data_IF_553663642337
#
_entry.id   IF_553663642337
#
_cell.length_a   1.000
_cell.length_b   1.000
_cell.length_c   1.000
_cell.angle_alpha   90.00
_cell.angle_beta   90.00
_cell.angle_gamma   90.00
#
_symmetry.space_group_name_H-M   'P 1'
#
loop_
_entity.id
_entity.type
_entity.pdbx_description
1 polymer ?
#
# COMPACT_ATOMS: atom_id res chain seq x y z
N UNK A 1 57.88 43.31 49.63
CA UNK A 1 57.06 42.86 49.97
C UNK A 1 56.33 42.25 48.38
N UNK A 2 56.26 41.29 48.06
CA UNK A 2 55.64 40.92 46.61
C UNK A 2 54.79 39.72 47.05
N UNK A 3 53.31 40.09 47.07
CA UNK A 3 51.94 39.60 46.56
C UNK A 3 51.76 38.35 45.40
N UNK A 4 51.52 37.35 45.78
CA UNK A 4 50.96 36.11 45.11
C UNK A 4 49.65 36.11 44.80
N UNK A 5 49.16 36.16 43.79
CA UNK A 5 48.20 35.81 43.43
C UNK A 5 47.87 34.71 42.54
N UNK A 6 47.28 34.06 43.39
CA UNK A 6 46.56 32.32 43.23
C UNK A 6 45.28 32.54 41.84
N UNK A 7 45.76 31.90 41.31
CA UNK A 7 44.64 31.98 40.30
C UNK A 7 44.24 30.48 40.23
N UNK A 8 42.96 30.33 40.81
CA UNK A 8 41.79 29.11 40.77
C UNK A 8 41.69 28.66 39.16
N UNK A 9 42.21 28.07 38.50
CA UNK A 9 41.39 27.24 38.22
C UNK A 9 40.40 26.46 37.93
N UNK A 10 39.08 27.01 37.97
CA UNK A 10 37.72 25.96 37.97
C UNK A 10 37.88 25.11 36.54
N UNK A 11 38.05 23.84 36.63
CA UNK A 11 37.85 22.71 35.69
C UNK A 11 36.29 22.54 35.77
N UNK A 12 35.08 22.93 34.98
CA UNK A 12 34.05 22.85 34.78
C UNK A 12 34.19 21.24 33.92
N UNK A 13 33.57 20.55 34.07
CA UNK A 13 32.90 19.35 34.08
C UNK A 13 31.82 19.13 33.43
N UNK A 14 31.67 19.52 32.29
CA UNK A 14 30.67 19.20 31.34
C UNK A 14 30.30 17.59 31.27
N UNK A 15 29.41 17.16 31.89
CA UNK A 15 29.09 15.36 31.47
C UNK A 15 28.28 15.61 30.73
N UNK A 16 28.46 15.50 29.22
CA UNK A 16 27.78 15.16 28.23
C UNK A 16 27.15 14.07 28.07
N UNK A 17 26.31 13.87 29.31
CA UNK A 17 24.87 12.78 29.66
C UNK A 17 24.47 12.87 27.37
N UNK A 18 25.35 11.80 26.85
CA UNK A 18 24.71 10.97 25.34
C UNK A 18 23.15 10.64 26.48
N UNK A 19 22.38 11.03 25.70
CA UNK A 19 20.92 10.56 25.77
C UNK A 19 20.40 9.87 24.75
N UNK A 20 21.21 8.34 24.94
CA UNK A 20 21.01 7.33 23.82
C UNK A 20 19.52 7.14 24.54
N UNK A 21 18.35 7.76 23.59
CA UNK A 21 17.05 7.22 23.26
C UNK A 21 17.16 6.30 22.55
N UNK A 22 17.66 5.26 22.92
CA UNK A 22 17.26 3.71 22.57
C UNK A 22 15.52 3.97 22.69
N UNK A 23 14.90 3.99 21.66
CA UNK A 23 13.46 4.02 21.58
C UNK A 23 13.05 2.56 22.06
N UNK A 24 13.13 2.22 23.45
CA UNK A 24 12.80 0.76 23.79
C UNK A 24 11.12 0.84 23.44
N UNK A 25 11.14 0.42 21.98
CA UNK A 25 9.68 0.07 21.64
C UNK A 25 9.73 -1.39 22.20
N UNK A 26 8.41 -0.83 23.23
CA UNK A 26 8.09 -2.52 24.36
C UNK A 26 7.32 -2.92 23.24
N UNK A 27 7.76 -4.24 22.68
CA UNK A 27 7.51 -5.20 21.55
C UNK A 27 6.37 -6.03 21.87
N UNK A 28 5.44 -5.99 22.83
CA UNK A 28 4.19 -6.30 23.88
C UNK A 28 3.31 -5.92 22.93
N UNK A 29 3.53 -5.30 22.09
CA UNK A 29 1.57 -4.87 21.27
C UNK A 29 1.34 -5.79 19.63
N UNK A 30 0.47 -5.61 19.54
CA UNK A 30 0.16 -6.27 18.40
C UNK A 30 0.52 -5.09 17.33
N UNK A 31 0.36 -5.34 16.34
CA UNK A 31 0.69 -4.24 14.90
C UNK A 31 0.04 -4.43 13.72
N UNK A 32 0.19 -3.43 12.57
CA UNK A 32 0.34 -3.50 11.49
C UNK A 32 1.52 -2.74 11.07
N UNK A 33 2.84 -3.04 10.67
CA UNK A 33 3.82 -2.27 9.87
C UNK A 33 3.35 -1.54 9.04
N UNK A 34 4.00 -0.01 8.50
CA UNK A 34 3.73 0.97 7.74
C UNK A 34 4.66 0.36 6.37
N UNK A 35 3.85 0.78 5.38
CA UNK A 35 4.67 0.33 4.28
C UNK A 35 6.43 0.11 3.63
N UNK A 36 6.64 1.56 4.19
CA UNK A 36 7.93 2.29 4.61
C UNK A 36 8.60 1.50 5.55
N UNK A 37 8.40 0.95 6.38
CA UNK A 37 8.95 0.04 7.17
C UNK A 37 9.76 -1.16 6.40
N UNK A 38 11.00 -1.58 6.80
CA UNK A 38 11.74 -2.59 6.17
C UNK A 38 10.79 -3.87 6.08
N UNK A 39 10.94 -4.20 4.62
CA UNK A 39 10.13 -5.27 4.07
C UNK A 39 11.06 -6.51 3.91
N UNK A 40 10.70 -7.74 4.12
CA UNK A 40 11.62 -8.95 3.56
C UNK A 40 10.93 -9.20 1.96
N UNK A 41 9.67 -8.85 1.58
CA UNK A 41 9.74 -9.16 0.36
C UNK A 41 8.60 -8.55 -0.15
N UNK A 42 8.13 -8.44 -1.07
CA UNK A 42 6.95 -7.95 -2.36
C UNK A 42 6.20 -9.13 -2.72
N UNK A 43 5.52 -9.32 -3.12
CA UNK A 43 4.39 -9.95 -3.82
C UNK A 43 3.74 -9.94 -4.71
N UNK A 44 3.34 -10.11 -5.69
CA UNK A 44 2.23 -10.25 -6.69
C UNK A 44 1.71 -11.42 -7.88
N UNK A 45 0.75 -11.37 -8.22
CA UNK A 45 -0.08 -12.64 -9.18
C UNK A 45 0.37 -11.81 -10.23
N UNK A 46 0.57 -12.83 -11.38
CA UNK A 46 1.39 -12.69 -12.89
C UNK A 46 -0.13 -12.43 -13.30
N UNK A 47 -0.78 -11.58 -14.28
CA UNK A 47 -1.91 -11.19 -15.23
C UNK A 47 -2.00 -12.61 -15.71
N UNK A 48 -3.34 -12.82 -15.74
CA UNK A 48 -4.14 -13.80 -16.37
C UNK A 48 -4.32 -13.37 -18.02
N UNK A 49 -5.22 -14.21 -18.63
CA UNK A 49 -5.26 -14.16 -20.32
C UNK A 49 -6.55 -12.34 -20.17
N UNK A 50 -7.54 -12.36 -19.48
CA UNK A 50 -7.95 -11.28 -19.60
C UNK A 50 -7.57 -9.73 -19.04
N UNK A 51 -6.23 -9.99 -18.50
CA UNK A 51 -5.01 -8.97 -18.00
C UNK A 51 -3.77 -9.08 -18.49
N UNK A 52 -3.90 -9.53 -20.09
CA UNK A 52 -2.28 -10.04 -20.21
C UNK A 52 -2.13 -8.48 -20.61
N UNK A 53 -2.96 -7.45 -21.53
CA UNK A 53 -2.72 -5.95 -22.04
C UNK A 53 -1.78 -5.38 -20.36
N UNK A 54 -1.76 -6.15 -19.43
CA UNK A 54 -0.69 -5.39 -18.38
C UNK A 54 0.82 -6.07 -18.20
N UNK A 55 1.00 -7.39 -18.86
CA UNK A 55 2.48 -8.04 -18.52
C UNK A 55 3.49 -7.61 -19.19
N UNK A 56 3.68 -6.24 -19.61
CA UNK A 56 4.52 -5.83 -20.11
C UNK A 56 4.89 -4.72 -18.52
N UNK A 57 3.93 -3.88 -18.15
CA UNK A 57 3.74 -3.19 -17.14
C UNK A 57 4.27 -4.42 -15.45
N UNK A 58 3.69 -5.61 -15.52
CA UNK A 58 4.09 -6.51 -14.40
C UNK A 58 5.68 -6.79 -14.49
N UNK A 59 6.12 -7.06 -15.91
CA UNK A 59 7.53 -7.10 -15.95
C UNK A 59 8.41 -6.18 -15.51
N UNK A 60 7.79 -5.10 -16.11
CA UNK A 60 8.96 -3.65 -15.36
C UNK A 60 8.60 -3.50 -13.59
N UNK A 61 7.82 -4.09 -13.02
CA UNK A 61 7.50 -3.71 -11.97
C UNK A 61 8.18 -4.88 -11.10
N UNK A 62 8.13 -5.81 -11.92
CA UNK A 62 9.04 -7.15 -11.12
C UNK A 62 10.96 -6.76 -11.02
N UNK A 63 11.33 -6.48 -12.34
CA UNK A 63 12.64 -5.47 -12.56
C UNK A 63 13.36 -5.12 -11.81
N UNK A 64 12.06 -3.83 -11.50
CA UNK A 64 12.40 -2.65 -10.16
C UNK A 64 12.47 -3.47 -9.03
N UNK A 65 11.42 -4.10 -8.07
CA UNK A 65 11.18 -4.71 -7.30
C UNK A 65 12.44 -5.64 -6.70
N UNK A 66 12.90 -6.52 -7.55
CA UNK A 66 14.12 -7.34 -7.75
C UNK A 66 15.46 -6.75 -7.63
N UNK A 67 15.81 -5.62 -8.11
CA UNK A 67 16.90 -4.97 -7.59
C UNK A 67 16.73 -4.66 -6.14
N UNK A 68 16.17 -4.47 -5.77
CA UNK A 68 16.21 -3.74 -4.27
C UNK A 68 15.90 -4.89 -3.03
N UNK A 69 14.66 -5.86 -3.03
CA UNK A 69 14.10 -7.08 -2.57
C UNK A 69 13.60 -8.34 -3.15
N UNK A 70 13.56 -9.09 -2.13
CA UNK A 70 12.98 -10.61 -3.08
C UNK A 70 11.75 -10.18 -3.36
N UNK A 71 10.93 -11.04 -4.06
CA UNK A 71 9.50 -10.65 -5.02
C UNK A 71 9.49 -12.23 -5.27
N UNK A 72 8.05 -12.31 -4.66
CA UNK A 72 7.21 -13.83 -5.19
C UNK A 72 6.62 -13.50 -5.58
N UNK A 73 6.24 -14.40 -6.82
CA UNK A 73 5.33 -13.81 -7.94
C UNK A 73 4.28 -15.76 -7.94
N UNK A 74 3.55 -15.21 -7.72
CA UNK A 74 2.32 -16.63 -8.05
C UNK A 74 2.31 -16.84 -9.27
N UNK A 75 1.67 -17.52 -10.01
CA UNK A 75 1.01 -17.93 -11.63
C UNK A 75 0.05 -18.98 -11.35
N UNK A 76 -0.84 -18.65 -11.82
CA UNK A 76 -2.34 -20.11 -12.01
C UNK A 76 -1.94 -21.26 -12.51
N UNK A 77 -1.00 -21.11 -14.11
CA UNK A 77 -0.84 -22.03 -14.76
C UNK A 77 0.59 -21.85 -15.26
N UNK A 78 1.02 -23.48 -15.86
CA UNK A 78 1.94 -23.42 -16.59
C UNK A 78 2.32 -22.30 -17.94
N UNK A 79 0.99 -22.24 -18.74
CA UNK A 79 1.33 -21.52 -20.01
C UNK A 79 1.50 -19.83 -19.21
N UNK A 80 0.67 -19.35 -18.06
CA UNK A 80 1.25 -18.10 -17.81
C UNK A 80 2.58 -18.02 -17.14
N UNK A 81 3.53 -18.84 -16.49
CA UNK A 81 4.73 -19.15 -16.09
C UNK A 81 5.46 -18.95 -17.20
N UNK A 82 5.41 -19.40 -18.15
CA UNK A 82 5.92 -19.53 -19.89
C UNK A 82 5.80 -18.23 -20.23
N UNK A 83 4.49 -17.37 -20.44
CA UNK A 83 4.01 -16.03 -20.88
C UNK A 83 5.06 -15.02 -19.70
N UNK A 84 4.97 -15.11 -18.40
CA UNK A 84 5.92 -14.38 -17.37
C UNK A 84 7.43 -14.34 -17.40
N UNK A 85 8.25 -15.72 -17.40
CA UNK A 85 9.04 -15.82 -17.95
C UNK A 85 9.73 -14.93 -19.59
N UNK A 86 8.75 -15.28 -20.56
CA UNK A 86 9.12 -14.79 -21.88
C UNK A 86 9.13 -13.14 -21.41
N UNK A 87 7.93 -12.29 -20.79
CA UNK A 87 8.01 -10.80 -20.75
C UNK A 87 9.06 -10.31 -20.45
N UNK A 88 9.39 -10.83 -19.13
CA UNK A 88 11.00 -10.71 -17.93
C UNK A 88 12.19 -11.12 -19.37
N UNK A 89 12.36 -12.06 -19.99
CA UNK A 89 13.25 -11.93 -20.70
C UNK A 89 13.93 -11.18 -21.83
N UNK A 90 12.18 -10.70 -22.68
CA UNK A 90 12.35 -10.00 -23.36
C UNK A 90 12.34 -8.01 -23.25
N UNK A 91 12.47 -8.05 -21.61
CA UNK A 91 13.16 -6.52 -20.92
C UNK A 91 14.42 -6.92 -20.65
N UNK A 92 14.99 -8.16 -20.44
CA UNK A 92 16.96 -8.41 -20.35
C UNK A 92 16.84 -8.83 -18.76
N UNK A 93 15.45 -9.08 -17.93
CA UNK A 93 15.77 -9.24 -17.01
C UNK A 93 15.46 -10.97 -16.76
N UNK A 94 16.39 -11.62 -16.17
CA UNK A 94 16.55 -13.11 -15.57
C UNK A 94 15.68 -13.64 -15.42
N UNK A 95 14.45 -14.10 -15.44
CA UNK A 95 13.26 -14.70 -14.45
C UNK A 95 13.97 -15.77 -13.23
N UNK A 96 14.97 -15.95 -13.19
CA UNK A 96 15.72 -17.20 -12.34
C UNK A 96 16.38 -16.22 -11.37
N UNK A 97 16.45 -14.66 -11.73
CA UNK A 97 17.27 -14.41 -10.60
C UNK A 97 17.55 -14.05 -9.09
N UNK A 98 18.38 -14.11 -8.80
CA UNK A 98 18.39 -14.34 -7.43
C UNK A 98 17.02 -13.71 -6.35
N UNK A 99 16.53 -12.65 -6.74
CA UNK A 99 15.70 -12.29 -5.96
C UNK A 99 14.08 -12.42 -6.21
N UNK A 100 13.91 -13.01 -7.21
CA UNK A 100 12.50 -13.55 -8.02
C UNK A 100 12.53 -15.00 -7.63
N UNK A 101 11.50 -15.67 -6.62
CA UNK A 101 10.53 -16.64 -6.63
C UNK A 101 9.11 -17.27 -7.00
N UNK A 102 9.37 -17.97 -7.87
CA UNK A 102 8.08 -18.52 -8.61
C UNK A 102 7.26 -19.71 -7.85
N UNK A 103 6.02 -19.23 -7.43
CA UNK A 103 5.19 -20.37 -6.89
C UNK A 103 3.72 -20.49 -7.36
N UNK A 104 3.21 -22.16 -7.80
CA UNK A 104 2.14 -22.39 -8.51
C UNK A 104 0.96 -22.57 -7.57
N UNK A 105 0.59 -21.11 -7.89
CA UNK A 105 -0.65 -21.45 -6.98
C UNK A 105 -1.87 -20.83 -7.49
N UNK A 106 -2.86 -20.89 -7.66
CA UNK A 106 -4.51 -21.24 -8.49
C UNK A 106 -4.87 -19.54 -7.92
N UNK A 107 -5.36 -18.32 -8.74
CA UNK A 107 -5.38 -17.57 -8.17
C UNK A 107 -7.16 -16.68 -9.59
N UNK A 108 -7.80 -16.29 -9.43
CA UNK A 108 -8.72 -15.46 -10.19
C UNK A 108 -8.27 -14.55 -11.00
N UNK A 109 -7.54 -13.67 -9.87
CA UNK A 109 -7.56 -12.60 -10.99
C UNK A 109 -5.94 -11.79 -10.14
N UNK A 110 -5.35 -10.90 -10.86
CA UNK A 110 -4.14 -10.39 -10.45
C UNK A 110 -4.02 -9.09 -9.22
N UNK A 111 -4.92 -9.21 -8.53
CA UNK A 111 -5.20 -7.68 -7.53
C UNK A 111 -4.37 -8.90 -6.10
N UNK A 112 -3.15 -8.40 -5.88
CA UNK A 112 -2.50 -9.13 -4.52
C UNK A 112 -2.89 -8.25 -3.80
N UNK A 113 -3.04 -6.94 -3.51
CA UNK A 113 -3.36 -5.83 -2.43
C UNK A 113 -4.70 -6.51 -1.67
N UNK A 114 -5.20 -7.22 -2.41
CA UNK A 114 -6.92 -6.94 -2.69
C UNK A 114 -7.40 -8.56 -2.04
N UNK A 115 -6.71 -9.21 -2.30
CA UNK A 115 -7.01 -10.51 -2.20
C UNK A 115 -5.88 -11.33 -1.72
N UNK A 116 -4.45 -10.50 -1.00
CA UNK A 116 -3.47 -11.13 -0.85
C UNK A 116 -3.49 -11.01 0.79
N UNK A 117 -2.32 -11.76 2.40
CA UNK A 117 -2.76 -11.51 3.35
C UNK A 117 -2.57 -10.35 3.98
N UNK A 118 -2.72 -9.71 5.10
CA UNK A 118 -2.45 -8.96 5.61
C UNK A 118 -1.86 -9.46 6.49
N UNK A 119 -0.53 -9.10 6.87
CA UNK A 119 0.47 -9.33 8.00
C UNK A 119 0.41 -8.47 9.06
N UNK A 120 0.62 -8.84 10.31
CA UNK A 120 0.09 -8.46 11.50
C UNK A 120 1.55 -9.19 12.24
N UNK A 121 2.25 -8.57 13.31
CA UNK A 121 3.30 -8.61 14.22
C UNK A 121 2.63 -8.31 15.57
N UNK A 122 2.70 -9.60 16.19
CA UNK A 122 2.38 -10.07 17.70
C UNK A 122 3.25 -10.15 18.43
N UNK A 123 3.70 -9.38 19.33
CA UNK A 123 5.27 -9.79 20.07
C UNK A 123 6.31 -10.59 19.32
N UNK A 124 6.77 -11.82 19.37
CA UNK A 124 7.75 -12.26 19.03
C UNK A 124 7.52 -13.15 17.85
N UNK A 125 5.91 -12.64 16.95
CA UNK A 125 5.58 -13.57 16.20
C UNK A 125 5.09 -12.91 14.99
N UNK A 126 5.35 -13.17 14.09
CA UNK A 126 4.30 -12.79 12.69
C UNK A 126 3.07 -13.47 12.49
N UNK A 127 2.02 -12.91 12.02
CA UNK A 127 0.81 -14.05 11.39
C UNK A 127 0.23 -13.23 10.11
N UNK A 128 -0.28 -14.13 9.47
CA UNK A 128 -0.78 -13.62 8.52
C UNK A 128 -2.55 -13.68 8.83
N UNK A 129 -3.30 -12.36 8.59
CA UNK A 129 -4.79 -12.37 8.82
C UNK A 129 -5.63 -12.69 7.27
N UNK A 130 -6.14 -13.64 6.67
CA UNK A 130 -6.96 -13.79 5.94
C UNK A 130 -8.53 -13.71 6.08
N UNK A 131 -9.01 -12.11 5.23
CA UNK A 131 -9.67 -11.39 5.20
C UNK A 131 -10.74 -11.84 4.36
N UNK A 132 -11.87 -12.18 4.49
CA UNK A 132 -12.68 -12.80 3.60
C UNK A 132 -12.84 -11.71 2.17
N UNK A 133 -12.18 -12.01 1.00
CA UNK A 133 -12.55 -11.39 -0.55
C UNK A 133 -14.16 -12.22 -1.08
N UNK A 134 -14.70 -11.49 -1.59
CA UNK A 134 -15.60 -11.51 -2.37
C UNK A 134 -16.23 -10.85 -3.80
N UNK A 135 -15.12 -10.45 -4.47
CA UNK A 135 -15.01 -9.41 -5.51
C UNK A 135 -15.33 -8.23 -5.49
N UNK A 136 -14.79 -7.43 -4.48
CA UNK A 136 -15.22 -6.20 -3.91
C UNK A 136 -16.65 -6.07 -3.42
N UNK A 137 -17.06 -7.16 -2.98
CA UNK A 137 -19.08 -6.72 -3.06
C UNK A 137 -19.99 -7.15 -4.25
N UNK A 138 -19.44 -8.05 -5.01
CA UNK A 138 -19.77 -7.89 -6.62
C UNK A 138 -19.88 -6.75 -7.43
N UNK A 139 -18.90 -6.14 -7.16
CA UNK A 139 -19.19 -4.55 -7.77
C UNK A 139 -18.69 -4.92 -9.65
N UNK A 140 -18.38 -5.78 -9.82
CA UNK A 140 -18.00 -6.48 -11.53
C UNK A 140 -19.04 -7.11 -11.99
N UNK A 141 -19.84 -7.55 -11.33
CA UNK A 141 -21.42 -8.63 -11.31
C UNK A 141 -20.77 -9.61 -11.07
N UNK A 142 -22.14 -11.06 -11.04
CA UNK A 142 -22.02 -12.28 -10.19
C UNK A 142 -20.92 -13.17 -11.00
N UNK A 143 -20.88 -12.81 -12.11
CA UNK A 143 -19.91 -13.71 -12.96
C UNK A 143 -18.20 -14.07 -12.50
N UNK A 144 -17.95 -12.66 -11.46
CA UNK A 144 -16.47 -12.55 -11.07
C UNK A 144 -16.25 -13.24 -10.34
N UNK A 145 -15.11 -14.49 -10.74
CA UNK A 145 -14.67 -15.83 -9.98
C UNK A 145 -13.90 -15.14 -9.03
N UNK A 146 -13.66 -15.52 -7.48
CA UNK A 146 -13.09 -15.12 -6.59
C UNK A 146 -12.75 -15.85 -5.71
N UNK A 147 -13.32 -17.05 -5.55
CA UNK A 147 -13.05 -18.18 -4.26
C UNK A 147 -11.43 -18.73 -4.68
N UNK A 148 -10.85 -18.97 -5.35
CA UNK A 148 -9.50 -18.72 -5.53
C UNK A 148 -8.26 -17.97 -5.35
N UNK A 149 -8.94 -16.82 -5.43
CA UNK A 149 -8.52 -15.23 -4.68
C UNK A 149 -8.57 -15.37 -3.30
N UNK A 150 -9.65 -15.82 -2.77
CA UNK A 150 -10.12 -16.09 -1.23
C UNK A 150 -9.16 -16.81 -0.55
N UNK A 151 -8.57 -17.70 -0.94
CA UNK A 151 -7.63 -18.35 -0.74
C UNK A 151 -5.99 -18.25 -0.96
N UNK A 152 -5.93 -17.23 -1.38
CA UNK A 152 -4.16 -17.08 -1.45
C UNK A 152 -3.99 -16.58 -0.21
N UNK A 153 -4.30 -15.98 0.96
CA UNK A 153 -3.42 -16.00 2.14
C UNK A 153 -2.89 -17.22 2.94
N UNK A 154 -3.93 -18.38 2.78
CA UNK A 154 -3.73 -19.32 3.27
C UNK A 154 -2.50 -20.37 2.44
N UNK A 155 -2.61 -20.26 0.56
CA UNK A 155 -1.36 -20.34 0.28
C UNK A 155 -0.16 -19.69 0.69
N UNK A 156 -0.31 -18.35 0.69
CA UNK A 156 0.84 -17.66 1.22
C UNK A 156 1.57 -18.17 2.57
N UNK A 157 0.80 -18.19 3.51
CA UNK A 157 1.02 -18.66 4.88
C UNK A 157 1.85 -20.19 4.83
N UNK A 158 0.84 -20.92 4.20
CA UNK A 158 1.75 -22.34 3.72
C UNK A 158 3.26 -22.83 3.50
N UNK A 159 3.49 -21.33 2.01
CA UNK A 159 4.58 -21.48 1.73
C UNK A 159 5.96 -20.42 2.71
N UNK A 160 4.95 -19.85 3.50
CA UNK A 160 5.77 -18.73 4.85
C UNK A 160 6.48 -19.85 5.82
N UNK A 161 5.46 -20.93 5.97
CA UNK A 161 5.40 -21.46 6.97
C UNK A 161 5.10 -20.03 8.40
N UNK A 162 3.85 -19.28 8.06
CA UNK A 162 3.72 -18.53 8.84
C UNK A 162 1.87 -18.71 9.17
N UNK A 163 1.60 -18.88 10.46
CA UNK A 163 0.40 -19.23 11.31
C UNK A 163 -0.66 -18.34 10.57
N UNK A 164 -1.69 -18.59 10.03
CA UNK A 164 -2.91 -17.94 9.17
C UNK A 164 -3.82 -17.61 10.11
N UNK A 165 -4.78 -16.62 10.10
CA UNK A 165 -6.07 -16.47 11.26
C UNK A 165 -6.75 -15.68 10.47
N UNK A 166 -8.02 -16.57 10.47
CA UNK A 166 -9.49 -16.61 9.39
C UNK A 166 -10.24 -15.05 10.10
N UNK A 167 -10.72 -14.27 9.24
CA UNK A 167 -11.40 -13.01 9.90
C UNK A 167 -12.59 -12.98 8.93
N UNK A 168 -13.94 -13.52 10.09
CA UNK A 168 -15.13 -13.61 9.21
C UNK A 168 -16.01 -12.25 8.53
N UNK A 169 -14.84 -11.21 8.28
CA UNK A 169 -14.96 -9.88 7.73
C UNK A 169 -14.75 -9.85 6.04
N UNK A 170 -15.91 -9.22 5.60
CA UNK A 170 -15.19 -9.00 3.76
C UNK A 170 -14.54 -7.85 3.80
N UNK A 171 -13.25 -7.97 3.75
CA UNK A 171 -12.41 -6.51 3.33
C UNK A 171 -11.25 -6.67 2.61
N UNK A 172 -10.83 -5.68 1.91
CA UNK A 172 -9.79 -5.67 1.02
C UNK A 172 -8.48 -4.86 1.87
N UNK A 173 -7.36 -5.45 1.61
CA UNK A 173 -6.11 -4.74 2.12
C UNK A 173 -5.85 -2.99 1.23
N UNK A 174 -6.35 -3.16 -0.48
CA UNK A 174 -6.31 -1.37 -0.34
C UNK A 174 -7.24 -0.29 0.29
N UNK A 175 -8.47 -0.84 0.89
CA UNK A 175 -8.57 -0.45 1.60
C UNK A 175 -8.07 0.21 3.46
N UNK A 176 -7.06 -0.42 3.67
CA UNK A 176 -6.13 -0.45 5.00
C UNK A 176 -4.97 0.22 4.37
N UNK A 177 -4.88 1.55 5.45
CA UNK A 177 -3.57 2.28 5.23
C UNK A 177 -3.44 2.84 6.70
N UNK A 178 -1.79 2.08 7.42
CA UNK A 178 -1.41 1.76 8.59
C UNK A 178 0.23 3.08 8.47
N UNK A 179 -0.52 3.69 9.68
CA UNK A 179 1.24 4.35 10.19
C UNK A 179 2.26 3.65 10.82
N UNK A 180 1.95 2.38 10.76
CA UNK A 180 3.45 1.32 11.76
C UNK A 180 2.96 1.13 13.56
N UNK A 181 2.06 1.74 13.89
CA UNK A 181 1.96 2.02 15.43
C UNK A 181 0.82 1.97 15.57
N UNK A 182 -0.15 2.95 15.39
CA UNK A 182 -1.09 2.90 16.55
C UNK A 182 -2.47 3.35 15.62
N UNK A 183 -2.47 3.55 14.68
CA UNK A 183 -3.73 4.51 13.59
C UNK A 183 -3.75 3.18 12.09
N UNK A 184 -5.19 3.20 12.15
CA UNK A 184 -5.34 2.99 10.62
C UNK A 184 -6.12 3.98 9.80
N UNK A 185 -6.14 4.30 9.12
CA UNK A 185 -7.30 4.84 7.97
C UNK A 185 -7.92 3.96 6.84
N UNK A 186 -8.99 4.24 7.04
CA UNK A 186 -10.05 3.34 5.41
C UNK A 186 -10.90 4.34 5.59
N UNK A 187 -11.67 3.62 4.43
CA UNK A 187 -12.76 4.11 4.00
C UNK A 187 -14.08 3.15 4.57
N UNK A 188 -14.82 4.17 5.03
CA UNK A 188 -16.46 3.70 5.68
C UNK A 188 -17.10 2.85 4.21
N UNK A 189 -17.17 3.42 3.57
CA UNK A 189 -18.16 2.85 2.27
C UNK A 189 -17.49 1.98 1.50
N UNK A 190 -16.14 1.59 1.69
CA UNK A 190 -16.37 0.25 1.44
C UNK A 190 -16.75 -1.19 2.02
N UNK A 191 -15.67 -0.85 3.70
CA UNK A 191 -16.28 -1.68 4.86
C UNK A 191 -17.49 -1.85 5.18
N UNK A 192 -18.34 -0.99 5.25
CA UNK A 192 -19.70 -0.68 5.50
C UNK A 192 -20.60 -0.98 4.31
N UNK A 193 -20.00 -1.48 3.38
CA UNK A 193 -20.96 -1.73 2.26
C UNK A 193 -22.03 -3.12 2.51
N UNK A 194 -23.29 -2.84 2.22
CA UNK A 194 -23.73 -4.43 2.45
C UNK A 194 -23.88 -5.46 1.57
N UNK A 195 -23.02 -5.04 0.85
CA UNK A 195 -23.01 -6.54 0.04
C UNK A 195 -21.16 -7.33 0.53
N UNK A 196 -20.78 -6.21 1.25
CA UNK A 196 -19.92 -7.13 1.88
C UNK A 196 -20.19 -7.60 3.51
N UNK A 197 -20.99 -6.42 3.87
CA UNK A 197 -21.32 -7.00 5.70
C UNK A 197 -22.48 -6.43 5.77
N UNK A 198 -23.14 -7.25 5.68
CA UNK A 198 -24.60 -6.87 5.80
C UNK A 198 -24.70 -6.78 7.63
N UNK A 199 -25.69 -5.55 7.94
CA UNK A 199 -25.88 -5.45 9.39
C UNK A 199 -24.87 -5.20 9.91
N UNK A 200 -23.10 -4.58 9.69
CA UNK A 200 -22.30 -4.64 10.15
C UNK A 200 -22.14 -2.91 10.41
N UNK A 201 -21.72 -1.91 11.35
CA UNK A 201 -21.95 -0.85 12.04
C UNK A 201 -20.83 -0.07 12.29
N UNK A 202 -20.25 0.97 12.15
CA UNK A 202 -19.20 1.58 12.30
C UNK A 202 -18.41 1.51 13.60
N UNK A 203 -19.81 0.80 14.81
CA UNK A 203 -18.50 1.20 16.27
C UNK A 203 -18.48 -0.25 16.50
N UNK A 204 -18.89 -1.17 15.81
CA UNK A 204 -18.35 -2.69 15.88
C UNK A 204 -17.36 -2.39 14.98
N UNK A 205 -17.37 -1.95 13.78
CA UNK A 205 -15.76 -2.01 12.58
C UNK A 205 -14.62 -1.38 13.46
N UNK A 206 -14.91 -0.36 14.49
CA UNK A 206 -13.63 0.41 14.99
C UNK A 206 -13.28 -0.65 16.32
N UNK A 207 -14.18 -1.27 17.15
CA UNK A 207 -14.15 -2.17 17.86
C UNK A 207 -12.73 -3.35 17.49
N UNK A 208 -13.94 -3.67 16.13
CA UNK A 208 -12.35 -5.48 16.04
C UNK A 208 -11.82 -4.98 14.74
N UNK A 209 -11.59 -3.86 14.36
CA UNK A 209 -10.14 -2.98 13.47
C UNK A 209 -9.26 -2.61 14.48
N UNK A 210 -9.70 -2.08 15.93
CA UNK A 210 -8.34 -2.34 17.19
C UNK A 210 -7.99 -3.55 17.63
N UNK A 211 -9.00 -4.64 17.60
CA UNK A 211 -8.51 -5.98 18.44
C UNK A 211 -7.87 -6.31 17.27
N UNK A 212 -8.13 -6.53 16.02
CA UNK A 212 -7.58 -7.38 14.70
C UNK A 212 -5.70 -6.94 14.44
N UNK A 213 -6.19 -5.49 14.93
CA UNK A 213 -4.66 -5.12 14.32
C UNK A 213 -3.88 -4.23 15.20
N UNK A 214 -4.13 -4.19 16.76
CA UNK A 214 -3.58 -3.48 17.71
C UNK A 214 -3.38 -2.39 17.70
N UNK A 215 -4.36 -1.33 16.90
CA UNK A 215 -4.54 -0.23 16.69
C UNK A 215 -5.39 0.56 17.50
N UNK A 216 -4.67 1.78 18.34
CA UNK A 216 -5.74 2.60 18.81
C UNK A 216 -6.66 3.97 18.69
N UNK A 217 -6.32 3.88 17.54
CA UNK A 217 -7.07 5.11 16.81
C UNK A 217 -7.58 4.62 15.18
N UNK A 218 -8.80 4.62 14.74
CA UNK A 218 -9.57 4.13 13.68
C UNK A 218 -10.16 5.06 13.09
N UNK A 219 -9.54 5.93 11.62
CA UNK A 219 -10.05 6.70 11.28
C UNK A 219 -10.61 6.45 9.89
N UNK A 220 -12.27 6.82 10.32
CA UNK A 220 -13.19 6.33 8.70
C UNK A 220 -13.44 7.86 8.39
N UNK A 221 -12.78 7.77 6.58
CA UNK A 221 -13.42 8.67 5.82
C UNK A 221 -14.92 7.95 4.94
N UNK A 222 -15.28 8.92 4.10
CA UNK A 222 -16.23 8.43 3.48
C UNK A 222 -16.77 8.97 2.30
N UNK A 223 -17.35 8.04 1.56
CA UNK A 223 -17.62 8.80 0.15
C UNK A 223 -16.96 7.76 -1.25
N UNK A 224 -17.88 7.96 -2.40
CA UNK A 224 -16.93 6.80 -3.34
C UNK A 224 -16.33 7.72 -4.22
N UNK A 225 -15.75 8.03 -4.87
CA UNK A 225 -15.23 9.05 -6.30
C UNK A 225 -16.00 8.28 -7.50
N UNK A 226 -16.15 9.49 -8.46
CA UNK A 226 -16.58 8.81 -9.60
C UNK A 226 -15.64 8.13 -10.15
N UNK A 227 -16.35 6.83 -11.06
CA UNK A 227 -16.14 6.13 -11.54
C UNK A 227 -14.96 4.80 -10.89
N UNK A 228 -14.96 4.85 -9.04
CA UNK A 228 -14.25 4.16 -8.87
C UNK A 228 -15.31 2.84 -8.20
N UNK A 229 -14.44 1.74 -9.04
CA UNK A 229 -14.79 0.53 -9.15
C UNK A 229 -14.64 -0.19 -8.01
N UNK A 230 -13.68 -0.22 -6.85
CA UNK A 230 -13.61 -0.51 -5.51
C UNK A 230 -14.24 -0.16 -4.68
N UNK A 231 -15.48 0.87 -4.44
CA UNK A 231 -16.20 1.36 -3.59
C UNK A 231 -15.44 2.61 -2.63
N UNK A 232 -14.68 2.72 -3.10
CA UNK A 232 -13.47 3.89 -2.58
C UNK A 232 -12.14 3.28 -1.69
N UNK A 233 -11.91 2.63 -2.53
CA UNK A 233 -10.54 1.77 -1.57
C UNK A 233 -9.86 3.32 -0.86
N UNK A 234 -9.16 3.67 -0.07
CA UNK A 234 -8.32 4.75 0.58
C UNK A 234 -6.93 4.64 -0.21
N UNK A 235 -6.10 3.57 -1.08
CA UNK A 235 -4.85 3.48 -1.61
C UNK A 235 -5.24 4.64 -2.30
N UNK A 236 -6.74 5.04 -3.45
CA UNK A 236 -6.61 5.99 -3.97
C UNK A 236 -6.73 7.13 -3.83
N UNK A 237 -7.68 7.23 -2.19
CA UNK A 237 -7.99 8.88 -1.50
C UNK A 237 -6.46 9.62 -1.00
N UNK A 238 -6.15 8.48 0.12
CA UNK A 238 -5.20 8.82 1.07
C UNK A 238 -3.96 7.86 1.21
N UNK A 239 -2.91 8.31 1.33
CA UNK A 239 -2.00 7.30 1.87
C UNK A 239 -0.95 8.03 3.06
N UNK A 240 -0.06 7.34 3.80
CA UNK A 240 1.13 8.13 4.69
C UNK A 240 1.85 7.92 4.13
N UNK A 241 2.69 8.86 4.46
CA UNK A 241 4.12 9.00 3.96
C UNK A 241 5.22 9.03 5.33
N UNK A 242 4.83 8.69 6.62
CA UNK A 242 5.47 9.07 7.28
C UNK A 242 4.73 8.65 8.57
N UNK A 243 5.07 8.85 10.18
CA UNK A 243 4.29 8.31 11.12
C UNK A 243 3.14 9.23 11.27
N UNK A 244 3.80 10.59 11.20
CA UNK A 244 2.47 11.56 11.41
C UNK A 244 1.84 12.56 9.96
N UNK A 245 2.31 12.11 8.72
CA UNK A 245 1.73 12.91 7.68
C UNK A 245 1.47 11.75 6.65
N UNK A 246 0.30 12.06 6.23
CA UNK A 246 -0.51 11.80 5.08
C UNK A 246 -0.86 12.88 3.69
N UNK A 247 -0.86 12.13 2.87
CA UNK A 247 -0.92 12.77 1.59
C UNK A 247 -2.51 12.29 1.25
N UNK A 248 -3.51 12.96 0.64
CA UNK A 248 -4.94 13.40 0.16
C UNK A 248 -5.00 14.17 -0.83
N UNK A 249 -5.50 12.97 -1.95
CA UNK A 249 -6.09 14.00 -3.21
C UNK A 249 -6.48 15.28 -3.19
N UNK A 250 -6.28 15.38 -4.23
CA UNK A 250 -7.31 17.21 -4.90
C UNK A 250 -7.59 17.40 -6.07
N UNK A 251 -8.57 17.66 -6.07
CA UNK A 251 -9.58 17.80 -6.99
C UNK A 251 -8.76 19.54 -7.66
N UNK A 252 -8.29 19.78 -8.94
CA UNK A 252 -7.76 21.36 -9.73
C UNK A 252 -8.70 21.35 -10.88
N UNK A 253 -8.46 22.54 -11.00
CA UNK A 253 -9.44 23.16 -12.66
C UNK A 253 -8.81 22.67 -13.57
N UNK A 254 -7.55 21.55 -13.78
CA UNK A 254 -7.07 21.34 -14.64
C UNK A 254 -7.57 19.37 -14.69
N UNK A 255 -8.39 18.57 -13.97
CA UNK A 255 -8.58 17.32 -13.70
C UNK A 255 -10.12 17.53 -14.54
N UNK A 256 -10.70 16.58 -14.21
CA UNK A 256 -11.70 16.15 -14.65
C UNK A 256 -12.76 16.06 -13.25
N UNK A 257 -12.35 15.76 -12.30
CA UNK A 257 -12.61 15.89 -10.96
C UNK A 257 -12.67 17.27 -10.39
N UNK A 258 -13.36 18.02 -10.96
CA UNK A 258 -13.67 19.63 -10.87
C UNK A 258 -12.98 20.18 -9.10
N UNK A 259 -13.11 21.15 -8.94
CA UNK A 259 -12.80 22.13 -7.70
C UNK A 259 -14.07 21.86 -6.68
N UNK A 260 -15.27 22.24 -7.25
CA UNK A 260 -16.35 22.17 -7.36
C UNK A 260 -17.61 20.60 -7.64
N UNK A 261 -16.67 19.45 -7.76
CA UNK A 261 -17.71 18.24 -7.80
C UNK A 261 -17.59 17.54 -6.32
N UNK A 262 -18.47 16.48 -6.32
CA UNK A 262 -18.52 15.81 -5.49
C UNK A 262 -17.22 15.01 -5.38
N UNK A 263 -16.36 14.51 -5.90
CA UNK A 263 -14.95 13.98 -5.73
C UNK A 263 -14.42 14.82 -5.02
N UNK A 264 -14.15 16.27 -5.38
CA UNK A 264 -13.55 17.89 -4.47
C UNK A 264 -14.07 17.72 -3.16
N UNK A 265 -15.64 17.58 -3.01
CA UNK A 265 -16.04 17.24 -1.59
C UNK A 265 -15.54 16.29 -0.55
N UNK A 266 -15.30 15.01 -1.49
CA UNK A 266 -15.09 13.48 -0.41
C UNK A 266 -13.71 13.52 -0.43
N UNK A 267 -12.70 14.57 -0.86
CA UNK A 267 -11.16 14.40 -0.72
C UNK A 267 -10.75 15.59 0.33
N UNK A 268 -11.53 16.65 -0.09
CA UNK A 268 -11.82 18.07 1.42
C UNK A 268 -12.34 17.53 2.49
N UNK A 269 -13.30 16.70 2.79
CA UNK A 269 -13.78 15.97 3.76
C UNK A 269 -12.77 15.29 4.36
N UNK A 270 -11.98 14.21 3.57
CA UNK A 270 -11.18 13.26 4.09
C UNK A 270 -10.14 14.00 4.29
N UNK A 271 -9.53 14.94 3.66
CA UNK A 271 -8.00 15.75 4.85
C UNK A 271 -8.63 16.42 6.06
N UNK A 272 -9.94 17.01 6.31
CA UNK A 272 -9.98 17.67 7.44
C UNK A 272 -10.24 16.85 8.83
N UNK A 273 -10.99 15.07 8.04
CA UNK A 273 -11.17 14.30 9.19
C UNK A 273 -9.68 14.05 9.93
N UNK A 274 -8.80 13.94 8.86
CA UNK A 274 -7.21 13.39 8.64
C UNK A 274 -6.77 14.58 9.73
N UNK A 275 -7.09 15.62 9.51
CA UNK A 275 -6.43 16.82 10.15
C UNK A 275 -7.05 17.06 11.75
N UNK A 276 -8.13 16.87 11.77
CA UNK A 276 -8.66 16.85 12.88
C UNK A 276 -8.31 15.77 13.99
N UNK A 277 -8.00 14.20 13.42
CA UNK A 277 -7.84 13.50 14.14
C UNK A 277 -5.82 13.64 14.37
N UNK A 278 -5.12 14.74 14.44
CA UNK A 278 -3.81 15.37 14.79
C UNK A 278 -3.03 14.70 13.65
N UNK A 279 -3.02 14.78 12.40
CA UNK A 279 -1.83 14.11 11.19
C UNK A 279 -1.88 15.72 10.41
N UNK A 280 -0.97 16.14 10.10
CA UNK A 280 0.26 16.54 8.80
C UNK A 280 -1.11 16.20 7.80
N UNK A 281 -1.11 16.64 7.01
CA UNK A 281 -1.89 16.56 5.59
C UNK A 281 -1.47 17.36 4.24
N UNK A 282 -0.86 16.82 3.61
CA UNK A 282 -0.45 17.60 2.12
C UNK A 282 -1.50 17.03 1.73
N UNK A 283 -1.78 18.23 0.28
CA UNK A 283 -2.67 17.86 -0.66
C UNK A 283 -1.52 17.66 -2.16
N UNK A 284 -2.47 16.41 -2.71
CA UNK A 284 -1.76 15.92 -3.82
C UNK A 284 -2.68 16.47 -5.10
N UNK A 285 -2.22 17.12 -5.87
CA UNK A 285 -3.11 17.93 -6.90
C UNK A 285 -2.83 16.75 -8.22
N UNK A 286 -4.24 16.68 -8.45
CA UNK A 286 -4.86 15.81 -9.61
C UNK A 286 -4.62 17.11 -10.91
N UNK A 287 -3.39 16.98 -12.30
CA UNK A 287 -3.01 17.63 -12.74
C UNK A 287 -3.65 17.63 -14.23
N UNK A 288 -3.98 16.62 -14.52
CA UNK A 288 -4.51 16.50 -16.05
C UNK A 288 -5.07 14.79 -15.95
N UNK A 289 -5.66 14.75 -17.30
CA UNK A 289 -6.75 13.48 -17.34
C UNK A 289 -6.14 12.86 -18.68
N UNK A 290 -6.43 11.97 -19.20
CA UNK A 290 -5.54 10.99 -20.38
C UNK A 290 -6.94 10.23 -20.74
N UNK A 291 -7.07 10.07 -22.56
CA UNK A 291 -8.12 9.40 -22.95
C UNK A 291 -7.42 7.59 -22.78
N UNK A 292 -8.35 6.58 -22.97
CA UNK A 292 -7.90 5.30 -23.05
C UNK A 292 -9.03 4.54 -23.45
N UNK A 293 -8.88 3.89 -24.72
CA UNK A 293 -10.45 3.42 -25.27
C UNK A 293 -11.51 3.63 -25.06
N UNK A 294 -11.41 5.16 -25.45
CA UNK A 294 -12.76 6.35 -25.33
C UNK A 294 -12.97 6.76 -23.97
N UNK A 295 -12.75 5.93 -23.02
CA UNK A 295 -13.07 6.36 -21.35
C UNK A 295 -11.96 7.65 -20.92
N UNK A 296 -12.27 8.57 -20.31
CA UNK A 296 -10.99 9.32 -19.93
C UNK A 296 -11.17 8.90 -18.17
N UNK A 297 -9.82 9.63 -17.55
CA UNK A 297 -9.48 8.92 -16.74
C UNK A 297 -8.77 10.25 -15.67
N UNK A 298 -8.07 10.61 -14.46
CA UNK A 298 -7.87 11.86 -14.25
C UNK A 298 -6.48 10.72 -13.78
N UNK A 299 -5.27 11.49 -13.76
CA UNK A 299 -3.85 11.75 -13.72
C UNK A 299 -3.89 11.20 -11.70
N UNK A 300 -4.56 10.31 -11.47
CA UNK A 300 -4.16 9.67 -9.77
C UNK A 300 -3.03 8.78 -10.08
N UNK A 301 -2.23 9.55 -8.89
CA UNK A 301 -0.63 9.08 -8.55
C UNK A 301 -0.69 8.43 -7.50
N UNK A 302 -1.80 8.04 -6.52
CA UNK A 302 -1.92 7.89 -5.64
C UNK A 302 -1.41 6.66 -5.05
N UNK A 303 -1.70 5.48 -6.07
CA UNK A 303 -1.61 4.32 -6.00
C UNK A 303 -0.30 3.53 -6.15
N UNK A 304 0.38 4.26 -5.75
CA UNK A 304 2.02 3.77 -5.07
C UNK A 304 2.46 2.53 -4.67
N UNK A 305 3.50 2.26 -4.63
CA UNK A 305 3.86 0.87 -4.12
C UNK A 305 5.39 1.98 -3.05
N UNK A 306 5.51 1.26 -2.22
CA UNK A 306 6.42 1.39 -1.49
C UNK A 306 7.51 0.69 -1.12
N UNK A 307 8.66 0.10 -1.33
CA UNK A 307 9.42 -0.74 -1.30
C UNK A 307 11.18 -0.41 -0.51
N UNK A 308 11.93 -1.64 -0.33
CA UNK A 308 13.27 -0.97 0.43
C UNK A 308 13.63 -0.39 -0.74
N UNK A 309 14.22 0.93 -0.57
CA UNK A 309 14.81 2.00 -1.07
C UNK A 309 14.56 2.55 -2.04
N UNK A 310 13.03 2.04 -3.12
CA UNK A 310 12.25 2.35 -4.07
C UNK A 310 10.85 2.97 -4.01
N UNK A 311 10.62 3.59 -4.66
CA UNK A 311 8.98 4.10 -4.78
C UNK A 311 8.40 3.48 -6.03
N UNK A 312 7.60 2.76 -6.56
CA UNK A 312 6.96 2.97 -7.78
C UNK A 312 5.41 3.46 -7.85
N UNK A 313 5.84 4.42 -8.83
CA UNK A 313 4.24 5.02 -9.06
C UNK A 313 3.42 4.98 -10.13
N UNK A 314 2.36 4.82 -10.45
CA UNK A 314 1.63 4.26 -11.60
C UNK A 314 1.58 5.24 -12.65
N UNK A 315 2.18 5.51 -13.68
CA UNK A 315 2.37 6.50 -14.89
C UNK A 315 0.99 6.17 -16.19
N UNK A 316 0.91 7.86 -16.49
CA UNK A 316 -0.70 7.66 -17.45
C UNK A 316 -0.14 8.14 -18.34
N UNK A 317 1.22 8.14 -19.18
CA UNK A 317 1.81 8.13 -20.94
C UNK A 317 1.43 9.96 -20.92
N UNK A 318 1.15 10.56 -19.92
CA UNK A 318 1.08 11.79 -20.27
C UNK A 318 2.54 12.55 -19.72
N UNK A 319 3.49 13.03 -20.28
CA UNK A 319 4.96 12.95 -20.05
C UNK A 319 5.08 14.61 -18.75
N UNK A 320 4.14 15.21 -19.27
CA UNK A 320 3.97 16.73 -18.42
C UNK A 320 3.33 16.37 -16.75
N UNK A 321 2.65 15.82 -16.90
CA UNK A 321 1.89 14.91 -15.48
C UNK A 321 2.86 14.51 -14.88
N UNK A 322 3.10 13.04 -15.62
CA UNK A 322 4.17 12.13 -15.08
C UNK A 322 5.39 12.44 -14.21
N UNK A 323 5.87 13.38 -15.12
CA UNK A 323 7.18 14.41 -14.53
C UNK A 323 6.65 15.38 -13.07
N UNK A 324 5.90 15.92 -13.40
CA UNK A 324 5.30 17.03 -12.19
C UNK A 324 4.94 15.60 -11.24
N UNK A 325 4.46 14.67 -10.82
CA UNK A 325 4.02 13.70 -9.94
C UNK A 325 5.43 12.93 -9.64
N UNK A 326 6.18 12.42 -10.23
CA UNK A 326 7.33 11.67 -10.13
C UNK A 326 7.93 12.96 -9.14
N UNK A 327 8.35 14.11 -9.57
CA UNK A 327 9.48 15.13 -8.57
C UNK A 327 8.77 15.33 -6.98
N UNK A 328 6.94 15.36 -7.16
CA UNK A 328 6.45 15.39 -5.76
C UNK A 328 7.00 14.35 -4.77
N UNK A 329 6.45 13.37 -5.43
CA UNK A 329 6.80 11.91 -4.53
C UNK A 329 8.02 11.58 -4.20
N UNK A 330 9.31 12.07 -5.09
CA UNK A 330 10.74 12.44 -4.80
C UNK A 330 10.64 12.96 -3.46
N UNK A 331 10.23 14.26 -3.16
CA UNK A 331 9.75 14.82 -2.10
C UNK A 331 9.30 14.32 -1.48
N UNK A 332 8.43 13.07 -1.37
CA UNK A 332 7.46 12.49 -0.15
C UNK A 332 8.47 11.44 0.89
N UNK A 333 9.29 10.72 -0.57
CA UNK A 333 10.40 9.68 -0.05
C UNK A 333 11.47 10.08 -0.50
N UNK A 334 12.44 11.05 0.39
CA UNK A 334 13.83 11.74 -0.11
C UNK A 334 15.10 10.33 -0.07
N UNK A 335 14.50 9.70 0.77
CA UNK A 335 15.74 8.03 0.56
C UNK A 335 15.63 7.02 -0.03
N UNK A 336 14.07 7.23 -1.25
CA UNK A 336 13.63 6.26 -1.99
C UNK A 336 14.22 6.60 -3.46
N UNK A 337 14.62 5.54 -4.62
CA UNK A 337 14.40 5.77 -5.82
C UNK A 337 13.07 5.60 -6.42
N UNK A 338 12.97 6.88 -7.57
CA UNK A 338 10.78 6.62 -7.47
C UNK A 338 11.19 6.52 -9.36
N UNK A 339 10.43 5.53 -9.03
CA UNK A 339 10.41 4.93 -10.71
C UNK A 339 8.87 5.14 -10.92
N UNK A 340 8.47 5.66 -12.31
CA UNK A 340 7.39 5.41 -12.96
C UNK A 340 7.07 4.84 -14.21
N UNK A 341 5.72 3.96 -14.08
CA UNK A 341 5.64 2.81 -15.18
C UNK A 341 4.29 3.40 -15.59
N UNK A 342 3.85 2.85 -16.63
CA UNK A 342 2.85 3.18 -17.47
C UNK A 342 1.46 2.09 -17.06
N UNK A 343 1.31 2.49 -16.28
CA UNK A 343 -0.14 1.30 -16.08
C UNK A 343 -1.63 1.76 -16.37
N UNK A 344 -2.07 2.66 -17.63
CA UNK A 344 -3.25 2.94 -18.24
C UNK A 344 -4.24 1.58 -18.42
N UNK A 345 -3.61 0.60 -18.75
CA UNK A 345 -4.71 -0.55 -19.60
C UNK A 345 -5.07 -0.90 -17.57
N UNK A 346 -3.96 -0.90 -16.94
CA UNK A 346 -4.41 -1.87 -15.51
C UNK A 346 -5.44 -0.74 -15.17
N UNK A 347 -5.23 0.98 -15.14
CA UNK A 347 -6.16 1.60 -14.35
C UNK A 347 -7.44 1.96 -14.92
N UNK A 348 -7.68 1.53 -16.13
CA UNK A 348 -8.90 1.60 -16.82
C UNK A 348 -9.89 -0.19 -16.68
N UNK A 349 -9.46 -0.86 -16.02
CA UNK A 349 -9.14 -2.04 -15.06
C UNK A 349 -9.53 -1.96 -13.58
N UNK A 350 -9.72 -0.71 -12.55
CA UNK A 350 -9.53 -0.23 -11.55
C UNK A 350 -8.71 -0.14 -10.30
N UNK A 351 -7.32 0.01 -11.26
CA UNK A 351 -5.98 -0.26 -10.08
C UNK A 351 -4.75 -0.02 -10.87
N UNK A 352 -3.65 0.91 -9.51
CA UNK A 352 -2.55 0.87 -10.34
C UNK A 352 -1.39 0.14 -9.42
N UNK A 353 -0.03 0.61 -9.85
CA UNK A 353 0.87 -0.54 -9.33
C UNK A 353 0.50 -1.34 -7.23
N UNK A 354 -0.14 -0.19 -6.75
CA UNK A 354 -0.33 -1.09 -5.33
C UNK A 354 -1.63 -1.72 -5.51
N UNK A 355 -2.57 -1.72 -5.62
CA UNK A 355 -3.87 -3.07 -6.12
C UNK A 355 -2.92 -4.13 -6.55
N UNK A 356 -1.86 -4.33 -7.50
CA UNK A 356 -1.19 -5.42 -7.71
C UNK A 356 0.29 -6.21 -7.00
N UNK A 357 0.12 -5.31 -6.07
CA UNK A 357 1.37 -5.80 -4.97
C UNK A 357 0.73 -6.13 -4.08
N UNK A 358 1.97 -6.40 -2.97
CA UNK A 358 1.39 -7.13 -1.58
C UNK A 358 2.72 -7.19 -0.97
N UNK A 359 3.28 -5.80 0.24
CA UNK A 359 4.03 -5.79 0.96
C UNK A 359 4.31 -7.20 2.32
N UNK A 360 5.26 -7.76 2.27
CA UNK A 360 5.61 -8.35 3.28
C UNK A 360 6.38 -7.49 4.52
N UNK A 361 6.47 -7.31 5.59
CA UNK A 361 7.09 -6.83 6.72
C UNK A 361 8.12 -7.65 6.89
N UNK A 362 9.45 -7.45 6.82
CA UNK A 362 10.72 -7.66 7.75
C UNK A 362 10.52 -8.24 9.23
N UNK A 363 10.93 -9.39 9.85
CA UNK A 363 10.45 -9.95 11.09
C UNK A 363 11.86 -10.90 11.22
N UNK A 364 12.34 -10.16 12.44
CA UNK A 364 13.44 -11.08 13.16
C UNK A 364 13.36 -11.40 14.45
N UNK A 365 13.23 -12.61 14.87
CA UNK A 365 12.84 -12.69 16.32
C UNK A 365 14.70 -12.16 17.09
N UNK A 366 14.13 -11.25 18.34
CA UNK A 366 15.19 -10.89 19.14
C UNK A 366 15.73 -12.10 19.68
N UNK A 367 16.92 -12.87 19.38
CA UNK A 367 17.39 -13.43 20.42
C UNK A 367 17.89 -13.00 21.56
#
# INVERSE_FOLDING_TARGET
MKSKIWVIFIILFISVMSVNQANEFNHKTKRVPAEWEPQEATWMQWPGYWEKDNEIAFAKIADIISRYQKLHILFHSDQIYVDAHKALNDIGVDPQGKNIRWHAVPYDNSWMRDNGPVYVLNDDEIRIQNWNFNAWGGAFGPDIPFNLDNSVPDKVGTILDIPVDHIDIVHERGNLEFNGSDTVILNWSTIGDPNRNLNYNKKQAEHDLKEYFGVKQVIFIEGIPDGDLTKGHIDGIARFIGPRTVVVLQCTSRSLCRPDSKDAEIYNKAAKIIEKAGFNVIREPIEGFVNHKDLMFDTNYMNWLVGNGFVIVPGFGNPKTDIMAKSRIENYFPDRDVYLIEMLSSWSAGGGVHCHTNDQPAFSVSN
#
